data_IF_256767186227
#
_entry.id   IF_256767186227
#
_cell.length_a   1.000
_cell.length_b   1.000
_cell.length_c   1.000
_cell.angle_alpha   90.00
_cell.angle_beta   90.00
_cell.angle_gamma   90.00
#
_symmetry.space_group_name_H-M   'P 1'
#
loop_
_entity.id
_entity.type
_entity.pdbx_description
1 polymer ?
#
# COMPACT_ATOMS: atom_id res chain seq x y z
N UNK A 1 -12.64 5.82 14.56
CA UNK A 1 -12.91 4.55 14.66
C UNK A 1 -14.35 4.52 13.61
N UNK A 2 -13.15 4.36 12.48
CA UNK A 2 -13.52 4.22 11.19
C UNK A 2 -13.43 3.17 10.39
N UNK A 3 -12.91 1.93 10.91
CA UNK A 3 -11.66 0.68 10.52
C UNK A 3 -13.06 -0.44 10.29
N UNK A 4 -14.74 -0.41 10.57
CA UNK A 4 -15.47 -1.67 10.42
C UNK A 4 -16.28 -1.66 9.41
N UNK A 5 -16.08 -0.72 8.52
CA UNK A 5 -17.13 -0.97 7.45
C UNK A 5 -16.44 -0.86 5.77
N UNK A 6 -15.35 -1.26 5.70
CA UNK A 6 -14.83 -2.24 4.70
C UNK A 6 -14.74 -3.70 4.62
N UNK A 7 -15.47 -4.54 5.26
CA UNK A 7 -15.77 -5.86 5.36
C UNK A 7 -16.75 -6.60 5.28
N UNK A 8 -17.31 -5.56 4.84
CA UNK A 8 -18.95 -5.98 4.39
C UNK A 8 -18.67 -6.80 2.45
N UNK A 9 -19.16 -8.22 3.03
CA UNK A 9 -19.32 -9.02 1.49
C UNK A 9 -19.70 -8.08 0.02
N UNK A 10 -20.80 -6.87 0.20
CA UNK A 10 -21.37 -6.44 -0.85
C UNK A 10 -20.55 -4.46 -0.94
N UNK A 11 -19.36 -4.54 -0.50
CA UNK A 11 -18.92 -2.80 -0.75
C UNK A 11 -18.19 -3.50 -2.03
N UNK A 12 -18.62 -2.99 -2.50
CA UNK A 12 -18.64 -2.23 -4.58
C UNK A 12 -17.07 -2.16 -4.80
N UNK A 13 -15.88 -3.15 -4.34
CA UNK A 13 -14.35 -2.53 -4.30
C UNK A 13 -14.16 -2.55 -6.16
N UNK A 14 -14.93 -3.44 -6.66
CA UNK A 14 -14.69 -2.93 -8.13
C UNK A 14 -14.76 -1.89 -8.73
N UNK A 15 -15.25 -0.95 -7.93
CA UNK A 15 -15.99 0.59 -8.57
C UNK A 15 -14.25 1.54 -8.79
N UNK A 16 -13.34 0.98 -7.44
CA UNK A 16 -12.31 1.86 -7.23
C UNK A 16 -11.84 1.95 -8.06
N UNK A 17 -11.29 0.90 -8.85
CA UNK A 17 -10.26 0.75 -10.31
C UNK A 17 -10.92 0.98 -11.74
N UNK A 18 -12.24 1.41 -11.49
CA UNK A 18 -12.91 1.22 -12.90
C UNK A 18 -12.57 2.89 -13.34
N UNK A 19 -11.97 3.91 -12.89
CA UNK A 19 -11.81 5.17 -12.78
C UNK A 19 -10.60 5.29 -12.60
N UNK A 20 -9.66 5.85 -13.40
CA UNK A 20 -8.58 6.33 -13.01
C UNK A 20 -8.46 7.54 -12.15
N UNK A 21 -8.75 8.49 -12.49
CA UNK A 21 -9.03 9.86 -11.41
C UNK A 21 -9.69 9.33 -10.29
N UNK A 22 -10.49 8.36 -9.90
CA UNK A 22 -10.60 8.25 -8.68
C UNK A 22 -9.74 7.79 -7.77
N UNK A 23 -8.95 6.76 -8.43
CA UNK A 23 -7.56 6.40 -7.82
C UNK A 23 -6.36 7.55 -7.45
N UNK A 24 -6.60 8.46 -8.23
CA UNK A 24 -5.28 9.77 -8.26
C UNK A 24 -6.00 10.33 -7.16
N UNK A 25 -7.08 10.62 -6.89
CA UNK A 25 -7.73 12.01 -5.93
C UNK A 25 -7.64 10.73 -4.77
N UNK A 26 -8.27 9.74 -4.55
CA UNK A 26 -7.84 8.91 -3.56
C UNK A 26 -6.58 9.22 -2.74
N UNK A 27 -5.47 8.83 -3.78
CA UNK A 27 -4.11 8.82 -3.17
C UNK A 27 -3.44 10.42 -2.93
N UNK A 28 -4.76 11.32 -3.38
CA UNK A 28 -4.40 12.50 -2.94
C UNK A 28 -4.62 13.10 -1.29
N UNK A 29 -6.29 12.28 -1.49
CA UNK A 29 -6.79 12.60 0.32
C UNK A 29 -5.82 11.66 1.11
N UNK A 30 -5.11 10.90 0.54
CA UNK A 30 -4.34 9.82 1.25
C UNK A 30 -3.11 10.83 1.73
N UNK A 31 -2.46 11.81 1.63
CA UNK A 31 -1.52 12.87 1.93
C UNK A 31 -2.18 13.57 3.19
N UNK A 32 -3.53 13.82 3.12
CA UNK A 32 -4.06 15.45 3.93
C UNK A 32 -4.04 14.98 5.20
N UNK A 33 -4.09 14.08 6.25
CA UNK A 33 -4.45 13.56 7.48
C UNK A 33 -3.79 12.36 7.76
N UNK A 34 -3.56 11.82 8.81
CA UNK A 34 -2.88 10.47 9.74
C UNK A 34 -4.45 9.69 8.96
N UNK A 35 -5.33 10.06 9.48
CA UNK A 35 -6.82 9.23 9.42
C UNK A 35 -6.86 8.74 7.40
N UNK A 36 -7.14 9.94 6.91
CA UNK A 36 -7.03 9.83 5.61
C UNK A 36 -5.57 8.44 5.00
N UNK A 37 -4.69 8.86 5.26
CA UNK A 37 -3.05 7.59 4.88
C UNK A 37 -4.04 6.19 5.42
N UNK A 38 -4.57 5.99 6.62
CA UNK A 38 -4.87 4.89 7.09
C UNK A 38 -6.11 4.09 5.98
N UNK A 39 -7.24 5.07 5.98
CA UNK A 39 -8.73 4.69 5.22
C UNK A 39 -7.94 4.84 4.45
N UNK A 40 -7.17 5.05 3.45
CA UNK A 40 -7.43 5.21 1.52
C UNK A 40 -5.98 3.86 1.35
N UNK A 41 -5.27 4.05 2.27
CA UNK A 41 -4.42 2.55 1.73
C UNK A 41 -5.03 1.52 1.99
N UNK A 42 -6.22 1.49 3.17
CA UNK A 42 -7.24 0.06 3.27
C UNK A 42 -7.52 -0.28 2.07
N UNK A 43 -8.63 0.97 1.84
CA UNK A 43 -9.51 0.87 0.66
C UNK A 43 -8.93 0.19 -0.41
N UNK A 44 -7.77 0.90 -1.18
CA UNK A 44 -6.84 0.94 -1.98
C UNK A 44 -6.69 -0.74 -2.03
N UNK A 45 -5.76 -0.66 -0.69
CA UNK A 45 -5.01 -2.57 -0.83
C UNK A 45 -6.20 -3.19 -1.04
N UNK A 46 -7.68 -3.07 -0.02
CA UNK A 46 -8.41 -4.59 0.15
C UNK A 46 -9.16 -4.30 -1.48
N UNK A 47 -9.18 -3.28 -2.20
CA UNK A 47 -10.33 -3.68 -3.18
C UNK A 47 -8.81 -3.67 -4.61
N UNK A 48 -7.85 -3.97 -4.21
CA UNK A 48 -6.79 -4.23 -5.39
C UNK A 48 -6.60 -5.86 -5.77
N UNK A 49 -7.19 -6.39 -6.35
CA UNK A 49 -7.69 -7.86 -6.40
C UNK A 49 -7.11 -8.38 -7.96
N UNK A 50 -6.94 -7.78 -8.63
CA UNK A 50 -6.44 -8.18 -10.48
C UNK A 50 -5.10 -7.73 -10.35
N UNK A 51 -4.39 -7.73 -11.72
CA UNK A 51 -2.97 -7.57 -12.22
C UNK A 51 -3.19 -6.18 -12.89
N UNK A 52 -4.91 -6.09 -13.18
CA UNK A 52 -4.79 -4.10 -14.23
C UNK A 52 -5.21 -3.36 -12.80
N UNK A 53 -5.73 -3.69 -11.59
CA UNK A 53 -5.84 -2.92 -11.09
C UNK A 53 -4.46 -2.19 -9.98
N UNK A 54 -3.41 -3.79 -9.92
CA UNK A 54 -1.97 -3.36 -9.36
C UNK A 54 -1.50 -2.27 -10.21
N UNK A 55 -1.47 -2.32 -12.04
CA UNK A 55 -0.62 -1.48 -13.03
C UNK A 55 -1.68 -0.31 -12.58
N UNK A 56 -2.76 -0.13 -12.23
CA UNK A 56 -3.23 1.12 -12.72
C UNK A 56 -3.30 1.99 -11.42
N UNK A 57 -2.74 1.04 -10.17
CA UNK A 57 -2.55 2.38 -8.84
C UNK A 57 -0.77 2.37 -8.87
N UNK A 58 -0.01 1.38 -10.03
CA UNK A 58 1.02 2.05 -9.87
C UNK A 58 1.07 3.45 -10.73
N UNK A 59 0.44 3.45 -11.89
CA UNK A 59 0.26 4.54 -12.89
C UNK A 59 -0.19 5.47 -12.83
N UNK A 60 -1.35 5.74 -11.39
CA UNK A 60 -1.18 6.94 -10.59
C UNK A 60 -0.69 7.64 -9.30
N UNK A 61 0.99 6.46 -9.80
CA UNK A 61 1.74 7.25 -8.35
C UNK A 61 1.67 6.09 -6.81
N UNK A 62 0.97 5.40 -7.09
CA UNK A 62 0.53 4.49 -5.84
C UNK A 62 1.46 3.88 -5.02
N UNK A 63 2.38 3.35 -5.57
CA UNK A 63 4.00 3.02 -5.35
C UNK A 63 5.05 4.31 -4.84
N UNK A 64 5.17 5.46 -5.61
CA UNK A 64 5.44 6.48 -4.74
C UNK A 64 4.50 6.89 -3.59
N UNK A 65 3.25 7.20 -3.59
CA UNK A 65 2.88 7.59 -2.41
C UNK A 65 2.99 6.37 -1.30
N UNK A 66 2.66 5.16 -1.08
CA UNK A 66 2.88 3.95 -0.50
C UNK A 66 4.11 4.18 0.39
N UNK A 67 5.20 4.13 -0.64
CA UNK A 67 6.68 4.34 -0.28
C UNK A 67 7.24 5.23 0.73
N UNK A 68 5.96 6.73 0.52
CA UNK A 68 6.04 8.19 1.56
C UNK A 68 5.61 7.36 2.81
N UNK A 69 4.74 6.84 2.82
CA UNK A 69 4.05 6.15 3.68
C UNK A 69 4.60 5.42 4.97
N UNK A 70 5.75 4.54 4.01
CA UNK A 70 6.63 4.05 4.61
C UNK A 70 7.54 4.42 5.48
N UNK A 71 7.68 5.83 5.92
CA UNK A 71 8.62 7.04 6.53
C UNK A 71 7.74 7.27 7.70
N UNK A 72 6.31 7.27 7.69
CA UNK A 72 5.46 7.28 8.97
C UNK A 72 6.10 6.98 10.27
N UNK A 73 5.89 7.34 11.06
CA UNK A 73 6.04 7.26 12.54
C UNK A 73 5.27 6.57 13.14
N UNK A 74 3.94 6.17 13.29
CA UNK A 74 2.56 5.69 12.92
C UNK A 74 2.43 4.19 12.50
N UNK A 75 2.49 3.58 13.22
CA UNK A 75 2.37 1.85 13.31
C UNK A 75 1.03 1.78 12.86
N UNK A 76 -0.33 2.55 12.83
CA UNK A 76 -1.40 2.02 12.22
C UNK A 76 -1.43 2.70 10.53
N UNK A 77 -0.67 3.65 10.30
CA UNK A 77 -0.25 3.60 8.86
C UNK A 77 0.59 2.85 8.27
N UNK A 78 1.81 2.38 8.79
CA UNK A 78 2.25 1.39 8.64
C UNK A 78 1.97 -0.31 8.14
N UNK A 79 1.30 -0.62 8.89
CA UNK A 79 0.56 -1.79 8.51
C UNK A 79 -0.85 -1.70 7.50
N UNK A 80 -1.16 -0.75 7.32
CA UNK A 80 -2.30 -0.82 6.02
C UNK A 80 -1.66 -0.46 5.06
N UNK A 81 -0.26 0.15 4.97
CA UNK A 81 0.58 0.57 3.54
C UNK A 81 1.34 -1.01 3.24
N UNK A 82 1.70 -1.62 4.72
CA UNK A 82 2.54 -2.89 4.14
C UNK A 82 1.34 -4.27 3.43
N UNK A 83 0.13 -3.35 3.52
CA UNK A 83 -0.81 -4.72 3.93
C UNK A 83 -1.11 -4.08 1.98
N UNK A 84 -1.69 -3.16 1.48
CA UNK A 84 -1.33 -2.54 0.54
C UNK A 84 -0.50 -2.63 -0.75
N UNK A 85 0.51 -2.97 -0.28
CA UNK A 85 2.12 -3.20 -1.48
C UNK A 85 2.23 -4.81 -1.64
N UNK A 86 1.78 -5.24 -0.11
CA UNK A 86 2.03 -6.67 -0.40
C UNK A 86 0.78 -7.07 -1.47
N UNK A 87 -0.15 -6.33 -1.44
CA UNK A 87 -1.49 -6.81 -2.35
C UNK A 87 -1.28 -6.22 -4.04
N UNK A 88 -0.38 -5.11 -3.83
CA UNK A 88 0.25 -4.62 -5.08
C UNK A 88 1.28 -5.41 -5.66
N UNK A 89 2.60 -6.13 -5.40
CA UNK A 89 3.37 -7.61 -5.51
C UNK A 89 2.47 -8.34 -5.70
N UNK A 90 1.36 -8.97 -5.25
CA UNK A 90 1.21 -10.81 -5.17
C UNK A 90 0.57 -10.96 -6.93
N UNK A 91 1.33 -11.76 -7.11
CA UNK A 91 1.36 -12.66 -8.48
C UNK A 91 1.47 -11.50 -9.40
N UNK A 92 2.26 -10.74 -9.48
CA UNK A 92 2.96 -9.50 -10.53
C UNK A 92 3.97 -9.13 -10.70
N UNK A 93 4.81 -10.17 -11.81
CA UNK A 93 6.26 -9.83 -11.78
C UNK A 93 6.42 -8.43 -11.96
N UNK A 94 5.56 -7.75 -12.65
CA UNK A 94 6.06 -6.52 -13.33
C UNK A 94 6.17 -5.43 -12.36
N UNK A 95 5.12 -5.51 -11.49
CA UNK A 95 4.89 -4.72 -10.09
C UNK A 95 5.97 -4.90 -9.02
N UNK A 96 6.25 -6.41 -8.68
CA UNK A 96 7.37 -7.08 -8.07
C UNK A 96 8.72 -5.73 -8.41
N UNK A 97 8.85 -5.81 -9.56
CA UNK A 97 9.87 -5.61 -10.33
C UNK A 97 10.18 -4.22 -10.16
N UNK A 98 8.94 -2.93 -10.39
CA UNK A 98 8.92 -1.93 -9.92
C UNK A 98 9.11 -1.55 -8.42
N UNK A 99 8.63 -2.47 -7.66
CA UNK A 99 9.05 -2.28 -5.81
C UNK A 99 10.23 -2.19 -5.64
N UNK A 100 10.99 -3.32 -6.61
CA UNK A 100 12.32 -3.73 -5.68
C UNK A 100 13.00 -2.38 -6.44
N UNK A 101 13.24 -2.11 -7.60
CA UNK A 101 13.82 -0.96 -8.49
C UNK A 101 13.32 0.72 -7.70
N UNK A 102 12.22 1.07 -7.06
CA UNK A 102 11.63 2.00 -6.55
C UNK A 102 12.68 2.86 -5.28
N UNK A 103 12.57 4.03 -5.77
CA UNK A 103 13.19 4.43 -3.98
C UNK A 103 12.63 6.02 -3.77
N UNK A 104 12.16 6.32 -2.42
CA UNK A 104 11.59 7.63 -2.10
C UNK A 104 12.64 8.23 -0.96
N UNK A 105 12.80 9.16 -0.86
CA UNK A 105 13.72 10.25 -0.57
C UNK A 105 15.24 9.84 -0.43
N UNK A 106 15.82 8.79 -1.19
CA UNK A 106 17.35 8.66 -1.57
C UNK A 106 17.66 7.20 -1.12
N UNK A 107 16.27 6.54 -0.62
CA UNK A 107 16.26 5.06 0.19
C UNK A 107 15.89 3.94 -0.79
N UNK A 108 15.91 2.63 -1.17
CA UNK A 108 15.38 2.35 -2.07
C UNK A 108 13.90 1.46 -1.13
N UNK A 109 13.02 1.45 -1.78
CA UNK A 109 11.86 0.93 -1.24
C UNK A 109 12.12 -0.57 -0.80
N UNK A 110 12.72 -0.90 -0.99
CA UNK A 110 13.42 -2.88 -0.71
C UNK A 110 14.10 -2.20 1.07
N UNK A 111 15.46 -1.33 0.70
CA UNK A 111 15.37 -0.79 1.84
C UNK A 111 14.55 -0.72 3.02
N UNK A 112 13.75 0.06 2.98
CA UNK A 112 12.47 0.81 3.87
C UNK A 112 12.35 -0.25 4.40
N UNK A 113 11.57 -1.22 3.20
CA UNK A 113 10.88 -2.46 3.84
C UNK A 113 11.82 -3.43 4.85
N UNK A 114 13.28 -3.70 4.31
CA UNK A 114 14.19 -4.41 5.63
C UNK A 114 13.86 -3.53 6.64
N UNK A 115 14.02 -2.36 6.91
CA UNK A 115 14.07 -1.57 7.74
C UNK A 115 12.75 -1.65 8.70
N UNK A 116 11.89 -2.16 8.41
CA UNK A 116 10.62 -2.37 8.90
C UNK A 116 10.31 -4.21 9.57
N UNK A 117 11.57 -4.98 9.08
CA UNK A 117 12.03 -5.95 9.74
C UNK A 117 12.57 -6.05 10.45
N UNK A 118 12.74 -5.01 11.26
CA UNK A 118 14.35 -4.70 12.47
C UNK A 118 13.68 -5.66 13.80
N UNK A 119 14.46 -6.38 14.63
CA UNK A 119 14.39 -7.14 15.80
C UNK A 119 13.43 -6.37 17.08
N UNK A 120 13.43 -5.28 16.90
CA UNK A 120 12.51 -4.47 17.72
C UNK A 120 11.53 -3.55 16.98
N UNK A 121 11.24 -3.85 15.82
CA UNK A 121 9.87 -4.00 15.68
C UNK A 121 9.06 -4.93 16.03
N UNK A 122 6.96 -4.49 15.97
CA UNK A 122 6.61 -6.11 16.25
C UNK A 122 6.41 -7.00 15.03
N UNK A 123 6.08 -8.46 15.73
CA UNK A 123 6.64 -9.05 14.79
C UNK A 123 5.51 -9.29 13.52
N UNK A 124 4.17 -8.70 13.72
CA UNK A 124 3.34 -8.94 12.76
C UNK A 124 3.48 -7.63 11.39
N UNK A 125 4.58 -6.93 11.96
CA UNK A 125 4.86 -6.07 11.31
C UNK A 125 6.39 -5.99 10.06
N UNK A 126 6.76 -7.26 11.21
CA UNK A 126 8.56 -7.69 10.27
C UNK A 126 7.58 -8.71 9.69
N UNK A 127 6.32 -9.59 9.77
CA UNK A 127 5.78 -10.23 9.27
C UNK A 127 5.56 -9.98 7.54
N UNK A 128 4.24 -9.01 7.81
CA UNK A 128 3.73 -8.03 6.44
C UNK A 128 4.67 -7.47 5.66
N UNK A 129 6.22 -6.85 6.65
CA UNK A 129 7.26 -6.41 5.47
C UNK A 129 7.98 -7.35 4.78
N UNK A 130 8.41 -8.17 5.48
CA UNK A 130 8.90 -9.48 4.88
C UNK A 130 8.18 -10.24 3.65
N UNK A 131 6.64 -10.11 3.54
CA UNK A 131 5.76 -10.62 2.56
C UNK A 131 5.90 -9.97 1.12
N UNK A 132 6.20 -8.83 1.40
CA UNK A 132 6.44 -7.30 0.55
C UNK A 132 7.47 -7.50 -0.41
N UNK A 133 8.38 -8.45 0.16
CA UNK A 133 9.75 -8.89 -0.59
C UNK A 133 10.13 -9.89 -0.91
N UNK A 134 8.77 -11.10 -0.65
CA UNK A 134 8.81 -12.41 -1.37
C UNK A 134 7.69 -12.77 -2.40
N UNK A 135 7.13 -11.70 -2.55
CA UNK A 135 6.36 -11.71 -4.14
C UNK A 135 6.89 -11.24 -5.00
#
# INVERSE_FOLDING_TARGET
MCLFDFSHPNAPFDLIYRDKQTVGHLLGLAMQSVSNQICVTTILGSSCKTTENQAMLCDQGGLYTLAALLCSQHYTVLMPTLNCIANLAYQNPNVSAMIATASFGGKSVADLLVGLMARDRPSDMQLSSAKCLTY
#
